data_IF_144137998170
#
_entry.id   IF_144137998170
#
_cell.length_a   1.000
_cell.length_b   1.000
_cell.length_c   1.000
_cell.angle_alpha   90.00
_cell.angle_beta   90.00
_cell.angle_gamma   90.00
#
_symmetry.space_group_name_H-M   'P 1'
#
loop_
_entity.id
_entity.type
_entity.pdbx_description
1 polymer ?
#
# COMPACT_ATOMS: atom_id res chain seq x y z
N UNK A 1 4.22 -11.43 -2.12
CA UNK A 1 3.21 -10.91 -1.51
C UNK A 1 4.14 -9.77 -0.57
N UNK A 2 4.41 -8.73 0.60
CA UNK A 2 4.95 -8.24 1.03
C UNK A 2 5.36 -8.88 2.50
N UNK A 3 4.41 -9.53 3.03
CA UNK A 3 4.47 -10.65 4.46
C UNK A 3 5.23 -11.60 4.16
N UNK A 4 5.56 -11.90 2.82
CA UNK A 4 6.39 -12.76 1.91
C UNK A 4 7.48 -12.73 2.02
N UNK A 5 7.86 -11.78 1.36
CA UNK A 5 9.10 -11.07 1.26
C UNK A 5 9.82 -10.34 1.99
N UNK A 6 9.14 -9.79 2.56
CA UNK A 6 9.72 -9.03 3.72
C UNK A 6 10.41 -7.68 3.42
N UNK A 7 10.30 -7.59 2.36
CA UNK A 7 11.02 -6.20 1.51
C UNK A 7 9.81 -5.80 0.48
N UNK A 8 9.89 -4.28 0.78
CA UNK A 8 9.53 -3.27 -0.31
C UNK A 8 9.86 -2.36 -0.50
N UNK A 9 9.91 -1.65 -1.69
CA UNK A 9 10.43 0.13 -2.27
C UNK A 9 9.08 1.08 -1.43
N UNK A 10 9.05 1.67 -1.19
CA UNK A 10 8.19 3.11 -1.07
C UNK A 10 8.45 3.89 -1.48
N UNK A 11 7.58 5.04 -2.50
CA UNK A 11 8.06 5.99 -3.56
C UNK A 11 7.00 7.01 -3.12
N UNK A 12 7.72 8.02 -3.47
CA UNK A 12 6.80 9.39 -2.94
C UNK A 12 6.67 10.20 -4.04
N UNK A 13 5.44 10.15 -4.63
CA UNK A 13 5.11 10.66 -5.69
C UNK A 13 4.86 12.22 -6.36
N UNK A 14 5.63 12.31 -7.29
CA UNK A 14 6.06 13.92 -8.10
C UNK A 14 4.76 14.60 -8.09
N UNK A 15 4.67 15.98 -8.29
CA UNK A 15 3.30 16.52 -9.46
C UNK A 15 3.20 16.24 -10.80
N UNK A 16 2.43 16.09 -11.16
CA UNK A 16 1.97 15.28 -12.74
C UNK A 16 2.22 13.77 -12.53
N UNK A 17 2.20 13.10 -11.70
CA UNK A 17 2.52 11.57 -12.00
C UNK A 17 0.78 11.42 -11.16
N UNK A 18 -0.39 12.06 -11.24
CA UNK A 18 -1.76 11.30 -10.60
C UNK A 18 -2.14 10.26 -11.75
N UNK A 19 -1.78 9.98 -12.72
CA UNK A 19 -1.86 8.85 -13.43
C UNK A 19 -1.77 7.39 -13.17
N UNK A 20 -0.77 7.86 -12.05
CA UNK A 20 -0.20 6.23 -11.61
C UNK A 20 -1.36 5.39 -10.81
N UNK A 21 -2.64 6.72 -9.95
CA UNK A 21 -3.53 6.45 -9.05
C UNK A 21 -4.45 5.31 -9.55
N UNK A 22 -4.86 5.32 -10.73
CA UNK A 22 -5.83 4.16 -11.44
C UNK A 22 -5.06 2.61 -11.02
N UNK A 23 -4.12 2.76 -11.96
CA UNK A 23 -3.05 1.23 -12.25
C UNK A 23 -2.87 0.65 -10.66
N UNK A 24 -2.15 1.69 -9.81
CA UNK A 24 -2.06 1.28 -8.04
C UNK A 24 -3.37 1.59 -7.38
N UNK A 25 -4.55 1.75 -7.63
CA UNK A 25 -5.57 1.90 -6.60
C UNK A 25 -6.80 1.14 -7.32
N UNK A 26 -6.87 0.61 -8.01
CA UNK A 26 -7.83 0.24 -8.60
C UNK A 26 -7.59 -1.69 -8.98
N UNK A 27 -6.65 -1.78 -9.20
CA UNK A 27 -6.13 -2.99 -9.70
C UNK A 27 -5.19 -3.93 -8.50
N UNK A 28 -5.43 -5.04 -8.74
CA UNK A 28 -4.70 -5.94 -7.80
C UNK A 28 -3.41 -6.20 -8.69
N UNK A 29 -2.03 -6.19 -8.29
CA UNK A 29 -0.80 -7.05 -9.19
C UNK A 29 -0.99 -8.18 -9.50
N UNK A 30 -1.92 -8.86 -8.63
CA UNK A 30 -2.54 -10.15 -9.25
C UNK A 30 -3.43 -10.18 -10.79
N UNK A 31 -3.71 -9.18 -10.84
CA UNK A 31 -4.93 -8.92 -11.97
C UNK A 31 -4.24 -8.61 -13.25
N UNK A 32 -3.49 -7.60 -12.49
CA UNK A 32 -3.09 -6.76 -13.88
C UNK A 32 -1.17 -6.63 -14.05
N UNK A 33 -0.18 -6.50 -14.46
CA UNK A 33 0.73 -6.15 -14.49
C UNK A 33 1.23 -4.74 -14.52
N UNK A 34 0.87 -4.24 -13.24
CA UNK A 34 1.11 -2.77 -12.95
C UNK A 34 2.07 -2.24 -13.97
N UNK A 35 3.43 -2.68 -13.66
CA UNK A 35 4.66 -2.07 -15.20
C UNK A 35 4.72 -2.26 -16.51
N UNK A 36 3.90 -2.70 -16.96
CA UNK A 36 4.06 -3.18 -18.48
C UNK A 36 4.00 -2.01 -18.68
N UNK A 37 5.16 -2.01 -19.72
CA UNK A 37 5.21 -0.71 -21.04
C UNK A 37 5.97 0.52 -19.74
N UNK A 38 6.16 0.52 -18.73
CA UNK A 38 6.94 1.15 -18.02
C UNK A 38 8.28 0.94 -17.95
N UNK A 39 9.46 1.49 -18.10
CA UNK A 39 10.91 2.03 -18.31
C UNK A 39 11.70 2.13 -16.69
N UNK A 40 11.31 0.88 -15.56
CA UNK A 40 11.29 0.85 -14.47
C UNK A 40 12.52 0.44 -14.00
N UNK A 41 13.24 1.07 -13.23
CA UNK A 41 14.80 0.88 -12.51
C UNK A 41 14.55 -0.62 -11.51
N UNK A 42 15.38 -1.14 -11.00
CA UNK A 42 15.25 -2.29 -9.75
C UNK A 42 16.56 -1.88 -8.49
N UNK A 43 16.23 -2.06 -7.48
CA UNK A 43 17.10 -2.33 -6.46
C UNK A 43 17.87 -3.18 -6.96
N UNK A 44 19.41 -3.75 -5.46
CA UNK A 44 20.38 -4.89 -5.69
C UNK A 44 19.56 -5.88 -5.65
N UNK A 45 18.02 -5.92 -4.82
CA UNK A 45 17.24 -6.94 -4.80
C UNK A 45 16.33 -7.30 -5.82
N UNK A 46 16.01 -6.68 -6.34
CA UNK A 46 15.53 -6.78 -7.94
C UNK A 46 13.75 -6.35 -7.78
N UNK A 47 13.68 -5.23 -7.00
CA UNK A 47 12.44 -4.53 -6.02
C UNK A 47 12.24 -3.55 -7.31
N UNK A 48 11.23 -3.32 -7.91
CA UNK A 48 10.83 -2.33 -8.91
C UNK A 48 10.95 -0.81 -8.41
N UNK A 49 11.29 0.37 -8.95
CA UNK A 49 11.76 1.30 -8.60
C UNK A 49 11.08 2.52 -9.71
N UNK A 50 10.02 2.99 -9.47
CA UNK A 50 9.19 4.25 -10.15
C UNK A 50 9.99 5.24 -10.99
N UNK A 51 9.76 5.53 -12.00
CA UNK A 51 11.20 7.16 -12.95
C UNK A 51 10.01 8.13 -11.89
N UNK A 52 10.91 9.04 -12.27
CA UNK A 52 10.51 10.85 -11.80
C UNK A 52 9.46 10.79 -10.62
N UNK A 53 9.84 9.92 -9.79
CA UNK A 53 9.33 10.50 -8.44
C UNK A 53 10.52 11.35 -7.75
N UNK A 54 9.75 11.97 -6.08
CA UNK A 54 10.47 12.55 -5.25
C UNK A 54 11.76 12.16 -4.73
N UNK A 55 11.30 10.84 -4.67
CA UNK A 55 12.37 9.53 -3.85
C UNK A 55 11.71 8.41 -3.79
N UNK A 56 12.70 7.51 -3.68
CA UNK A 56 12.01 6.36 -3.02
C UNK A 56 13.01 5.67 -1.63
N UNK A 57 12.75 4.77 -0.95
CA UNK A 57 13.38 4.12 0.02
C UNK A 57 12.73 2.53 0.15
N UNK A 58 13.70 1.64 0.25
CA UNK A 58 14.07 0.33 0.37
C UNK A 58 13.67 -0.07 1.06
N UNK A 59 13.02 -0.45 2.03
CA UNK A 59 12.60 -1.41 3.04
C UNK A 59 12.26 -3.03 3.62
N UNK A 60 12.73 -2.97 4.59
CA UNK A 60 12.97 -3.98 5.17
C UNK A 60 11.73 -4.35 6.29
N UNK A 61 11.10 -5.17 6.07
CA UNK A 61 10.41 -5.14 7.72
C UNK A 61 11.02 -5.90 8.86
N UNK A 62 10.55 -5.79 10.15
CA UNK A 62 11.42 -5.86 11.35
C UNK A 62 10.33 -6.18 11.94
N UNK A 63 9.15 -5.58 12.11
CA UNK A 63 7.67 -6.04 12.79
C UNK A 63 6.60 -6.16 11.93
N UNK A 64 5.70 -6.70 12.20
CA UNK A 64 4.13 -6.84 12.03
C UNK A 64 3.12 -6.79 13.25
N UNK A 65 2.02 -6.18 13.11
CA UNK A 65 1.10 -5.93 13.98
C UNK A 65 0.14 -6.37 13.39
N UNK A 66 -1.03 -7.36 13.78
CA UNK A 66 -2.08 -7.74 13.05
C UNK A 66 -2.92 -6.67 13.78
N UNK A 67 -4.33 -6.49 13.19
CA UNK A 67 -5.08 -5.64 13.58
C UNK A 67 -6.49 -5.99 13.13
N UNK A 68 -6.80 -7.10 12.78
CA UNK A 68 -7.96 -8.16 11.92
C UNK A 68 -8.24 -7.74 10.16
N UNK A 69 -8.73 -6.51 10.20
CA UNK A 69 -8.68 -5.96 8.89
C UNK A 69 -7.51 -5.40 8.20
N UNK A 70 -6.67 -5.08 8.79
CA UNK A 70 -5.33 -4.18 8.33
C UNK A 70 -3.81 -4.85 8.88
N UNK A 71 -2.60 -4.78 8.69
CA UNK A 71 -1.53 -4.97 9.20
C UNK A 71 -0.60 -4.40 9.25
N UNK A 72 -0.10 -3.38 10.53
CA UNK A 72 0.75 -2.41 10.80
C UNK A 72 2.26 -3.15 10.20
N UNK A 73 2.85 -2.80 8.90
CA UNK A 73 4.49 -2.81 8.77
C UNK A 73 5.37 -1.69 10.07
N UNK A 74 6.52 -2.05 10.70
CA UNK A 74 7.49 -1.80 10.91
C UNK A 74 8.67 -2.44 10.06
N UNK A 75 9.00 -1.20 9.31
CA UNK A 75 10.21 -1.46 8.63
C UNK A 75 11.64 -0.39 9.01
N UNK A 76 12.88 -1.30 8.33
CA UNK A 76 14.04 -0.47 8.42
C UNK A 76 14.23 0.17 6.66
N UNK A 77 14.77 0.99 6.69
CA UNK A 77 15.07 1.58 5.46
C UNK A 77 16.26 1.32 5.10
N UNK A 78 16.65 0.75 4.56
CA UNK A 78 18.07 0.19 3.93
C UNK A 78 18.71 0.73 3.15
N UNK A 79 18.15 1.21 2.08
CA UNK A 79 18.93 2.25 0.40
C UNK A 79 17.42 2.96 0.34
N UNK A 80 18.01 4.22 -0.10
CA UNK A 80 17.19 5.58 -0.33
C UNK A 80 17.67 6.10 -1.40
N UNK A 81 16.72 7.27 -2.17
CA UNK A 81 17.35 8.23 -3.08
C UNK A 81 16.09 9.29 -2.97
N UNK A 82 16.84 10.34 -3.12
CA UNK A 82 15.77 11.48 -3.10
C UNK A 82 16.24 12.46 -4.12
N UNK A 83 15.10 13.10 -4.78
CA UNK A 83 15.36 13.77 -6.16
C UNK A 83 14.32 15.43 -5.38
N UNK A 84 15.87 16.13 -4.74
CA UNK A 84 14.99 17.53 -4.18
C UNK A 84 14.61 18.53 -5.12
N UNK A 85 14.52 18.60 -6.69
CA UNK A 85 14.34 19.51 -6.94
C UNK A 85 12.48 19.07 -7.69
N UNK A 86 11.92 18.14 -7.23
CA UNK A 86 10.76 17.49 -7.61
C UNK A 86 9.78 18.15 -6.44
N UNK A 87 8.48 18.66 -7.00
CA UNK A 87 7.49 18.79 -6.07
C UNK A 87 6.71 17.86 -5.60
N UNK A 88 6.23 16.96 -4.14
CA UNK A 88 5.62 15.71 -3.97
C UNK A 88 4.17 16.36 -4.55
N UNK A 89 3.71 14.98 -4.87
CA UNK A 89 2.02 15.15 -5.15
C UNK A 89 1.01 14.86 -3.72
N UNK A 90 0.62 15.86 -3.84
CA UNK A 90 -0.29 16.27 -2.33
C UNK A 90 -1.51 15.10 -3.07
N UNK A 91 -2.90 14.42 -1.95
CA UNK A 91 -3.87 13.57 -2.38
C UNK A 91 -4.74 14.45 -2.83
N UNK A 92 -4.91 15.85 -2.71
CA UNK A 92 -6.07 16.94 -2.77
C UNK A 92 -6.14 17.31 -4.09
N UNK A 93 -4.81 17.76 -4.56
CA UNK A 93 -4.20 17.93 -6.28
C UNK A 93 -4.33 16.71 -6.92
N UNK A 94 -3.61 15.51 -6.64
CA UNK A 94 -4.19 14.16 -6.78
C UNK A 94 -5.40 13.58 -7.70
N UNK A 95 -6.35 13.73 -6.85
CA UNK A 95 -7.39 14.05 -6.65
C UNK A 95 -8.12 14.90 -8.38
N UNK A 96 -8.03 16.04 -7.58
CA UNK A 96 -8.29 16.75 -8.61
C UNK A 96 -7.62 17.16 -10.15
N UNK A 97 -6.87 16.57 -10.63
CA UNK A 97 -5.92 16.19 -11.38
C UNK A 97 -6.41 14.55 -12.26
N UNK A 98 -7.55 14.25 -11.79
CA UNK A 98 -8.02 13.31 -12.57
C UNK A 98 -9.36 12.95 -13.15
N UNK A 99 -9.71 12.33 -14.09
CA UNK A 99 -11.20 12.22 -15.19
C UNK A 99 -12.00 11.91 -13.87
N UNK A 100 -13.34 12.11 -14.08
CA UNK A 100 -14.07 12.66 -12.87
C UNK A 100 -14.87 10.83 -12.76
N UNK A 101 -14.72 10.15 -14.19
CA UNK A 101 -14.98 8.89 -14.03
C UNK A 101 -14.03 7.73 -13.51
N UNK A 102 -12.79 7.96 -13.59
CA UNK A 102 -12.15 7.54 -12.46
C UNK A 102 -11.94 7.77 -11.15
N UNK A 103 -12.47 9.05 -10.73
CA UNK A 103 -12.45 9.73 -9.14
C UNK A 103 -13.75 8.47 -8.49
N UNK A 104 -14.75 8.87 -9.74
CA UNK A 104 -15.80 7.79 -9.21
C UNK A 104 -15.53 6.14 -8.90
N UNK A 105 -14.50 5.45 -9.57
CA UNK A 105 -14.47 4.53 -9.49
C UNK A 105 -13.61 4.39 -8.28
N UNK A 106 -12.74 5.03 -7.90
CA UNK A 106 -11.85 5.34 -6.73
C UNK A 106 -12.85 5.67 -5.48
N UNK A 107 -13.42 6.15 -5.53
CA UNK A 107 -14.56 6.27 -4.01
C UNK A 107 -15.36 5.05 -4.09
N UNK A 108 -16.19 4.74 -5.35
CA UNK A 108 -16.55 3.29 -5.29
C UNK A 108 -16.17 1.94 -4.57
N UNK A 109 -14.53 1.44 -5.13
CA UNK A 109 -13.80 0.77 -4.68
C UNK A 109 -13.43 1.13 -3.02
N UNK A 110 -13.75 2.07 -2.83
CA UNK A 110 -12.70 2.63 -1.25
C UNK A 110 -14.35 1.89 -0.29
N UNK A 111 -15.64 2.56 -0.68
CA UNK A 111 -16.57 2.29 -0.13
C UNK A 111 -17.12 0.35 -0.24
N UNK A 112 -16.24 -0.10 -1.22
CA UNK A 112 -16.43 -1.88 -1.15
C UNK A 112 -15.19 -2.35 -0.39
N UNK A 113 -14.00 -1.65 -0.14
CA UNK A 113 -13.09 -1.95 0.78
C UNK A 113 -13.31 -1.75 1.97
N UNK A 114 -14.52 -0.47 2.53
CA UNK A 114 -15.01 -0.70 3.82
C UNK A 114 -15.56 -1.39 4.31
N UNK A 115 -16.41 -2.01 3.18
CA UNK A 115 -17.46 -2.85 3.73
C UNK A 115 -16.36 -4.44 4.07
N UNK A 116 -15.81 -4.99 3.39
CA UNK A 116 -14.90 -5.83 3.23
C UNK A 116 -14.56 -5.91 4.62
N UNK A 117 -13.33 -4.87 5.12
CA UNK A 117 -12.78 -3.94 5.90
C UNK A 117 -13.73 -4.64 7.55
N UNK A 118 -15.08 -4.06 7.63
CA UNK A 118 -16.09 -3.98 8.71
C UNK A 118 -16.24 -5.59 8.81
N UNK A 119 -16.31 -6.62 7.92
CA UNK A 119 -16.55 -8.04 8.29
C UNK A 119 -15.14 -8.94 8.84
N UNK A 120 -14.22 -8.56 8.13
CA UNK A 120 -13.04 -8.81 9.14
C UNK A 120 -12.79 -8.66 9.93
N UNK A 121 -13.28 -7.29 11.01
CA UNK A 121 -13.07 -6.80 12.57
C UNK A 121 -13.83 -7.77 12.93
N UNK A 122 -15.27 -7.93 12.36
CA UNK A 122 -16.31 -8.88 13.56
C UNK A 122 -16.17 -9.88 13.54
N UNK A 123 -15.00 -10.72 12.78
CA UNK A 123 -14.50 -11.94 12.94
C UNK A 123 -13.48 -12.05 13.63
N UNK A 124 -12.40 -10.74 13.77
CA UNK A 124 -11.04 -10.78 14.71
C UNK A 124 -11.44 -10.53 16.31
N UNK A 125 -12.83 -9.78 16.73
CA UNK A 125 -13.25 -9.41 17.58
C UNK A 125 -13.85 -11.21 18.68
N UNK A 126 -14.69 -11.57 17.17
CA UNK A 126 -14.68 -12.93 18.05
C UNK A 126 -13.88 -13.78 18.33
N UNK A 127 -12.67 -14.19 17.03
CA UNK A 127 -11.71 -14.97 17.49
C UNK A 127 -10.73 -14.32 19.38
N UNK A 128 -10.55 -12.88 19.19
CA UNK A 128 -10.21 -12.57 20.11
C UNK A 128 -11.04 -12.73 21.89
N UNK A 129 -11.75 -12.97 21.54
CA UNK A 129 -13.36 -12.64 22.65
C UNK A 129 -13.00 -14.44 23.22
N UNK A 130 -12.89 -15.39 22.29
CA UNK A 130 -13.02 -16.72 22.34
C UNK A 130 -11.23 -17.06 23.10
N UNK A 131 -10.23 -16.46 22.55
CA UNK A 131 -9.09 -16.19 23.38
C UNK A 131 -9.24 -16.34 24.81
N UNK A 132 -9.53 -14.82 24.79
CA UNK A 132 -9.44 -14.39 25.94
C UNK A 132 -10.62 -15.35 27.23
N UNK A 133 -11.42 -15.61 26.96
CA UNK A 133 -12.09 -17.51 27.46
C UNK A 133 -11.40 -18.09 28.10
N UNK A 134 -10.97 -18.78 26.22
CA UNK A 134 -9.72 -19.97 26.85
C UNK A 134 -8.89 -19.87 27.52
N UNK A 135 -7.86 -18.64 28.33
CA UNK A 135 -7.15 -18.74 28.88
C UNK A 135 -7.40 -18.31 30.31
N UNK A 136 -9.14 -18.20 30.85
CA UNK A 136 -9.03 -18.28 31.79
C UNK A 136 -9.82 -19.42 31.85
N UNK A 137 -10.00 -20.58 31.77
CA UNK A 137 -10.18 -21.96 31.73
C UNK A 137 -9.11 -23.01 32.40
N UNK A 138 -7.98 -22.43 32.31
CA UNK A 138 -6.53 -23.45 32.64
C UNK A 138 -6.18 -22.45 33.87
N UNK A 139 -6.72 -21.90 34.90
CA UNK A 139 -6.58 -21.91 36.18
C UNK A 139 -7.72 -22.80 37.12
#
# INVERSE_FOLDING_TARGET
MIRESKRFVLHLLAQGQQDWLPSFGLYSMREVDKFAGIEIAKTADGIPILPDTCGWAECQIVQEVDLGDRVIFIADVVHHQVYAERKPLCRIEAIAGLPPEVVRELAAKRLEDIECDRGLMESFHAIQSDRCKNLRTIG
#
